data_IF_618366146019
#
_entry.id   IF_618366146019
#
_cell.length_a   1.000
_cell.length_b   1.000
_cell.length_c   1.000
_cell.angle_alpha   90.00
_cell.angle_beta   90.00
_cell.angle_gamma   90.00
#
_symmetry.space_group_name_H-M   'P 1'
#
loop_
_entity.id
_entity.type
_entity.pdbx_description
1 polymer ?
#
# COMPACT_ATOMS: atom_id res chain seq x y z
N UNK A 1 23.58 -22.44 -36.82
CA UNK A 1 21.56 -22.12 -37.61
C UNK A 1 22.36 -20.55 -37.36
N UNK A 2 21.44 -19.77 -38.12
CA UNK A 2 21.30 -18.01 -38.32
C UNK A 2 20.32 -17.90 -37.92
N UNK A 3 20.43 -17.00 -37.02
CA UNK A 3 18.86 -16.46 -36.36
C UNK A 3 18.59 -15.47 -37.81
N UNK A 4 17.50 -15.63 -38.36
CA UNK A 4 16.45 -14.95 -39.30
C UNK A 4 15.98 -13.62 -38.30
N UNK A 5 15.98 -12.42 -39.82
CA UNK A 5 15.27 -11.14 -39.31
C UNK A 5 14.29 -11.26 -38.16
N UNK A 6 13.26 -11.98 -38.20
CA UNK A 6 12.34 -12.10 -37.26
C UNK A 6 12.37 -13.12 -35.76
N UNK A 7 13.31 -13.54 -35.77
CA UNK A 7 13.74 -14.45 -34.28
C UNK A 7 14.22 -13.20 -33.67
N UNK A 8 15.32 -12.60 -34.71
CA UNK A 8 16.16 -11.32 -33.37
C UNK A 8 14.93 -10.63 -32.95
N UNK A 9 13.93 -9.71 -34.09
CA UNK A 9 12.92 -9.00 -33.73
C UNK A 9 12.41 -9.55 -32.41
N UNK A 10 11.80 -10.94 -32.44
CA UNK A 10 11.31 -11.40 -31.42
C UNK A 10 12.14 -11.61 -30.23
N UNK A 11 13.56 -11.70 -30.04
CA UNK A 11 14.66 -11.95 -29.21
C UNK A 11 14.51 -10.49 -28.73
N UNK A 12 14.16 -9.42 -29.34
CA UNK A 12 14.83 -8.04 -29.02
C UNK A 12 13.46 -7.83 -27.52
N UNK A 13 12.37 -7.99 -28.67
CA UNK A 13 11.08 -7.59 -28.08
C UNK A 13 11.10 -8.17 -26.56
N UNK A 14 11.22 -9.66 -26.73
CA UNK A 14 11.08 -10.32 -25.18
C UNK A 14 11.96 -9.68 -24.11
N UNK A 15 13.50 -9.55 -24.90
CA UNK A 15 14.38 -8.77 -23.69
C UNK A 15 14.20 -7.01 -23.23
N UNK A 16 13.56 -6.65 -24.09
CA UNK A 16 12.92 -4.96 -23.62
C UNK A 16 11.77 -5.90 -22.69
N UNK A 17 11.10 -6.44 -22.59
CA UNK A 17 9.79 -6.77 -21.97
C UNK A 17 10.28 -7.37 -20.45
N UNK A 18 11.27 -8.30 -20.65
CA UNK A 18 11.99 -8.52 -19.26
C UNK A 18 12.71 -7.68 -18.48
N UNK A 19 13.28 -6.50 -19.05
CA UNK A 19 14.03 -5.74 -18.43
C UNK A 19 12.96 -4.64 -18.35
N UNK A 20 11.87 -4.61 -18.79
CA UNK A 20 10.88 -3.12 -17.95
C UNK A 20 10.03 -3.77 -17.15
N UNK A 21 9.72 -5.84 -16.57
CA UNK A 21 9.92 -6.13 -15.90
C UNK A 21 10.76 -6.28 -14.54
N UNK A 22 11.75 -6.14 -14.60
CA UNK A 22 12.85 -6.41 -13.56
C UNK A 22 13.04 -5.01 -12.84
N UNK A 23 12.66 -4.10 -13.60
CA UNK A 23 13.23 -2.33 -13.62
C UNK A 23 11.44 -2.36 -12.67
N UNK A 24 10.22 -2.68 -12.91
CA UNK A 24 9.08 -2.31 -12.45
C UNK A 24 9.42 -3.37 -11.07
N UNK A 25 9.67 -5.07 -10.81
CA UNK A 25 10.16 -5.73 -9.83
C UNK A 25 11.22 -4.60 -8.96
N UNK A 26 11.83 -4.01 -9.36
CA UNK A 26 13.06 -3.51 -8.72
C UNK A 26 12.62 -1.90 -7.90
N UNK A 27 11.50 -1.31 -8.43
CA UNK A 27 10.75 -0.13 -8.29
C UNK A 27 9.89 -0.61 -7.35
N UNK A 28 8.89 -1.84 -7.41
CA UNK A 28 8.43 -2.39 -6.26
C UNK A 28 8.73 -2.59 -5.84
N UNK A 29 10.30 -3.15 -5.25
CA UNK A 29 10.86 -3.64 -4.00
C UNK A 29 11.87 -2.56 -3.71
N UNK A 30 11.80 -1.49 -4.16
CA UNK A 30 12.48 -0.31 -3.54
C UNK A 30 11.29 0.75 -3.18
N UNK A 31 10.03 0.49 -3.27
CA UNK A 31 8.92 0.98 -1.87
C UNK A 31 9.13 0.39 -1.16
N UNK A 32 10.30 1.07 0.00
CA UNK A 32 10.66 0.28 1.13
C UNK A 32 9.19 -0.14 2.28
N UNK A 33 8.87 -1.25 2.41
CA UNK A 33 7.91 -1.49 3.34
C UNK A 33 7.15 -0.82 4.35
N UNK A 34 8.46 0.28 4.95
CA UNK A 34 8.58 1.46 5.54
C UNK A 34 7.66 2.35 5.21
N UNK A 35 7.91 2.79 3.48
CA UNK A 35 6.96 3.91 3.44
C UNK A 35 5.50 3.30 2.65
N UNK A 36 5.26 1.85 2.57
CA UNK A 36 4.22 1.66 2.76
C UNK A 36 3.11 1.54 3.83
N UNK A 37 4.07 2.05 4.87
CA UNK A 37 2.84 1.87 6.16
C UNK A 37 2.88 3.10 6.59
N UNK A 38 4.12 4.24 6.23
CA UNK A 38 3.46 5.31 6.04
C UNK A 38 2.68 6.39 5.50
N UNK A 39 2.66 5.76 4.27
CA UNK A 39 1.36 5.98 3.34
C UNK A 39 -0.30 5.36 3.80
N UNK A 40 0.03 4.70 4.36
CA UNK A 40 -1.10 3.53 4.70
C UNK A 40 -1.43 4.54 6.45
N UNK A 41 -0.65 5.04 7.19
CA UNK A 41 -0.80 5.95 8.38
C UNK A 41 -1.42 6.89 7.77
N UNK A 42 -0.84 7.50 6.96
CA UNK A 42 -1.07 8.55 6.75
C UNK A 42 -2.73 8.88 6.21
N UNK A 43 -3.38 8.12 5.31
CA UNK A 43 -4.43 7.78 5.18
C UNK A 43 -5.33 7.75 5.98
N UNK A 44 -4.78 6.66 6.89
CA UNK A 44 -5.67 6.56 8.14
C UNK A 44 -6.62 7.80 8.88
N UNK A 45 -4.89 9.01 8.55
CA UNK A 45 -4.96 10.12 9.56
C UNK A 45 -6.32 10.83 9.37
N UNK A 46 -6.32 10.73 7.79
CA UNK A 46 -7.74 11.50 7.57
C UNK A 46 -9.28 10.93 7.61
N UNK A 47 -9.22 9.47 8.10
CA UNK A 47 -10.04 9.17 8.87
C UNK A 47 -10.17 9.29 10.34
N UNK A 48 -9.44 9.62 10.88
CA UNK A 48 -9.48 9.44 12.38
C UNK A 48 -9.67 11.29 12.96
N UNK A 49 -8.86 11.58 12.04
CA UNK A 49 -9.35 13.23 12.58
C UNK A 49 -10.36 13.71 13.01
N UNK A 50 -11.54 13.24 11.68
CA UNK A 50 -12.84 14.02 11.92
C UNK A 50 -12.94 13.39 13.22
N UNK A 51 -13.28 11.99 13.43
CA UNK A 51 -13.63 11.29 14.48
C UNK A 51 -12.88 11.46 15.74
N UNK A 52 -11.39 11.52 16.05
CA UNK A 52 -11.18 12.66 17.47
C UNK A 52 -11.50 14.12 17.47
N UNK A 53 -12.20 14.79 16.35
CA UNK A 53 -12.57 16.47 16.29
C UNK A 53 -14.31 16.37 16.93
N UNK A 54 -14.60 15.64 16.30
CA UNK A 54 -16.32 15.08 16.59
C UNK A 54 -16.00 14.60 18.43
N UNK A 55 -15.11 13.87 18.99
CA UNK A 55 -14.78 13.01 20.43
C UNK A 55 -14.47 14.29 21.01
N UNK A 56 -13.80 15.32 20.33
CA UNK A 56 -13.28 16.48 21.83
C UNK A 56 -14.12 17.51 21.83
N UNK A 57 -15.15 18.03 21.02
CA UNK A 57 -16.21 18.86 20.53
C UNK A 57 -18.01 18.51 20.72
N UNK A 58 -17.89 16.73 20.89
CA UNK A 58 -19.79 16.57 20.91
C UNK A 58 -19.79 16.84 22.35
N UNK A 59 -20.76 16.92 22.99
CA UNK A 59 -21.34 16.49 24.53
C UNK A 59 -21.88 15.49 24.50
N UNK A 60 -22.29 14.48 23.93
CA UNK A 60 -22.84 13.24 23.61
C UNK A 60 -21.74 12.20 24.03
N UNK A 61 -22.31 11.38 25.03
CA UNK A 61 -21.37 10.36 25.49
C UNK A 61 -21.21 9.15 24.50
N UNK A 62 -22.27 8.93 24.21
CA UNK A 62 -22.58 8.08 22.91
C UNK A 62 -22.10 8.02 21.97
N UNK A 63 -21.47 8.82 21.20
CA UNK A 63 -20.96 9.83 20.30
C UNK A 63 -19.31 9.69 20.59
N UNK A 64 -19.07 9.86 21.44
CA UNK A 64 -17.94 10.07 22.22
C UNK A 64 -16.97 8.06 21.78
N UNK A 65 -17.92 7.63 22.73
CA UNK A 65 -17.78 5.97 22.45
C UNK A 65 -17.47 5.17 20.99
N UNK A 66 -18.83 5.48 20.28
CA UNK A 66 -19.03 4.90 19.54
C UNK A 66 -17.82 5.64 18.27
N UNK A 67 -17.40 6.68 18.57
CA UNK A 67 -16.16 7.27 17.64
C UNK A 67 -14.67 6.59 18.43
N UNK A 68 -14.53 6.85 20.11
CA UNK A 68 -13.56 5.75 19.88
C UNK A 68 -13.37 4.37 19.69
N UNK A 69 -14.68 3.35 19.10
CA UNK A 69 -14.30 1.92 19.14
C UNK A 69 -13.86 2.56 17.45
N UNK A 70 -14.38 3.36 16.51
CA UNK A 70 -13.97 3.15 15.41
C UNK A 70 -12.56 3.72 15.09
N UNK A 71 -12.21 4.45 15.69
CA UNK A 71 -10.63 4.60 15.59
C UNK A 71 -9.91 3.03 16.04
N UNK A 72 -10.02 2.55 17.18
CA UNK A 72 -9.83 1.19 17.63
C UNK A 72 -9.58 0.54 16.67
N UNK A 73 -10.77 -0.02 15.76
CA UNK A 73 -11.58 -0.89 14.97
C UNK A 73 -10.22 -0.57 13.54
N UNK A 74 -10.40 0.71 13.07
CA UNK A 74 -9.55 0.85 11.91
C UNK A 74 -7.93 1.04 11.98
N UNK A 75 -7.50 1.33 13.20
CA UNK A 75 -5.55 1.10 13.62
C UNK A 75 -5.45 0.07 13.41
N UNK A 76 -6.53 -1.32 13.92
CA UNK A 76 -6.22 -2.24 14.06
C UNK A 76 -6.39 -3.48 12.49
N UNK A 77 -7.22 -2.53 11.91
CA UNK A 77 -7.55 -3.05 10.69
C UNK A 77 -6.30 -2.68 9.73
N UNK A 78 -5.66 -1.71 10.09
CA UNK A 78 -4.61 -1.28 8.83
C UNK A 78 -3.31 -1.96 9.63
N UNK A 79 -3.19 -2.34 10.90
CA UNK A 79 -2.05 -2.54 11.37
C UNK A 79 -1.80 -4.56 10.26
N UNK A 80 -3.18 -5.08 10.19
CA UNK A 80 -3.04 -6.18 9.48
C UNK A 80 -2.79 -6.37 8.53
N UNK A 81 -3.50 -4.99 7.75
CA UNK A 81 -3.09 -5.26 6.02
C UNK A 81 -1.82 -4.57 5.85
N UNK A 82 -1.20 -3.92 6.77
CA UNK A 82 0.32 -3.64 6.32
C UNK A 82 0.85 -4.89 6.72
N UNK A 83 0.71 -5.71 7.80
CA UNK A 83 1.31 -6.88 7.76
C UNK A 83 1.50 -7.88 6.94
N UNK A 84 -0.11 -8.19 6.21
CA UNK A 84 -0.58 -9.12 5.36
C UNK A 84 0.25 -8.78 4.23
N UNK A 85 0.00 -7.38 3.84
CA UNK A 85 1.42 -6.96 2.63
C UNK A 85 2.56 -7.01 2.48
N UNK A 86 3.05 -6.91 3.68
CA UNK A 86 4.96 -7.25 4.31
C UNK A 86 5.07 -8.80 3.60
N UNK A 87 3.90 -9.45 4.45
CA UNK A 87 4.56 -10.80 4.22
C UNK A 87 4.02 -11.45 2.82
N UNK A 88 3.37 -11.29 2.34
CA UNK A 88 3.04 -11.30 0.61
C UNK A 88 4.46 -10.95 -0.28
N UNK A 89 5.07 -9.91 -0.06
CA UNK A 89 6.11 -8.91 -0.53
C UNK A 89 7.18 -10.24 0.00
N UNK A 90 7.56 -9.94 1.03
CA UNK A 90 8.79 -10.64 1.27
C UNK A 90 9.11 -12.09 1.30
#
# INVERSE_FOLDING_TARGET
MIMNREEIKKAVAETVVSFAREEAEAAIKAIDLDDLQQLVEAQMKNLTDPLETEIQTTTSWWVKIRNRLYIVLLQQAVKSIVADIKQKIA
#
